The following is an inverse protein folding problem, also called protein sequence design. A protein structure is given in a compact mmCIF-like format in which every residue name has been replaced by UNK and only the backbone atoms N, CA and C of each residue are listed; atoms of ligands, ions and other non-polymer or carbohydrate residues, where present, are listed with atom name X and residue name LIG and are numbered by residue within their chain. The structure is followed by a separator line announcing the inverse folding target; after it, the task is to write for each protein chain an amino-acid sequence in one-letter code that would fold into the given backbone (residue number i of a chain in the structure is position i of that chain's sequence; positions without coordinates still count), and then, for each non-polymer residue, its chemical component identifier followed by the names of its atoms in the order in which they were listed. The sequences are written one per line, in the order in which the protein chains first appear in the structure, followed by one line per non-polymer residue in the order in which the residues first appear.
data_IF_203591799011
#
_entry.id   IF_203591799011
#
_cell.length_a   1.000
_cell.length_b   1.000
_cell.length_c   1.000
_cell.angle_alpha   90.00
_cell.angle_beta   90.00
_cell.angle_gamma   90.00
#
_symmetry.space_group_name_H-M   'P 1'
#
loop_
_entity.id
_entity.type
_entity.pdbx_description
1 polymer ?
#
# COMPACT_ATOMS: atom_id res chain seq x y z
N UNK A 1 13.55 2.57 7.49
CA UNK A 1 12.23 3.31 7.90
C UNK A 1 11.60 2.82 9.05
N UNK A 2 11.77 3.56 9.67
CA UNK A 2 11.20 3.00 11.24
C UNK A 2 10.40 4.24 11.82
N UNK A 3 8.51 3.95 11.73
CA UNK A 3 7.78 4.48 12.54
C UNK A 3 6.94 3.76 13.50
N UNK A 4 6.75 4.37 14.60
CA UNK A 4 5.93 4.17 15.41
C UNK A 4 3.96 5.07 15.21
N UNK A 5 3.36 3.79 15.20
CA UNK A 5 2.05 4.21 15.10
C UNK A 5 1.27 3.17 16.22
N UNK A 6 0.36 4.50 17.35
CA UNK A 6 -0.42 3.77 18.13
C UNK A 6 0.62 3.23 19.25
N UNK A 7 0.36 1.79 19.48
CA UNK A 7 1.26 0.45 20.28
C UNK A 7 2.16 0.21 19.77
N UNK A 8 2.17 -0.28 17.77
CA UNK A 8 2.75 -0.55 17.30
C UNK A 8 3.83 0.14 16.74
N UNK A 9 4.94 -0.67 16.42
CA UNK A 9 6.41 -0.29 15.75
C UNK A 9 6.22 -0.89 14.78
N UNK A 10 6.14 -0.25 13.78
CA UNK A 10 6.65 -0.66 12.29
C UNK A 10 8.51 -0.15 11.96
N UNK A 11 9.02 -1.31 11.49
CA UNK A 11 10.56 -1.16 11.03
C UNK A 11 10.57 -2.17 9.98
N UNK A 12 11.49 -1.29 9.03
CA UNK A 12 11.64 -1.96 7.49
C UNK A 12 12.45 -3.08 7.96
N UNK A 13 13.35 -2.97 8.26
CA UNK A 13 14.59 -3.84 8.38
C UNK A 13 14.51 -4.92 9.83
N UNK A 14 13.67 -5.08 10.31
CA UNK A 14 13.20 -6.08 10.96
C UNK A 14 12.00 -7.09 10.54
N UNK A 15 11.49 -6.55 9.28
CA UNK A 15 10.16 -6.85 8.64
C UNK A 15 10.61 -7.51 7.20
N UNK A 16 9.80 -8.47 7.09
CA UNK A 16 10.10 -9.19 5.69
C UNK A 16 9.36 -8.41 4.57
N UNK A 17 10.55 -7.84 3.92
CA UNK A 17 10.52 -7.52 2.40
C UNK A 17 9.74 -8.55 1.31
N UNK A 18 8.14 -8.28 0.99
CA UNK A 18 7.59 -8.99 0.05
C UNK A 18 7.85 -8.69 -1.58
N UNK A 19 7.51 -7.27 -1.68
CA UNK A 19 7.40 -6.77 -2.92
C UNK A 19 7.29 -5.48 -3.11
N UNK A 20 7.36 -5.00 -4.26
CA UNK A 20 7.45 -3.53 -4.55
C UNK A 20 6.36 -3.00 -5.64
N UNK A 21 5.89 -1.79 -5.58
CA UNK A 21 4.99 -1.35 -6.82
C UNK A 21 5.63 0.10 -7.21
N UNK A 22 5.89 0.39 -8.24
CA UNK A 22 6.67 1.65 -8.50
C UNK A 22 5.50 2.17 -9.61
N UNK A 23 4.76 3.51 -9.53
CA UNK A 23 3.69 3.95 -10.63
C UNK A 23 4.33 5.38 -11.03
N UNK A 24 4.84 5.41 -11.90
CA UNK A 24 6.09 6.56 -12.52
C UNK A 24 6.72 6.31 -13.09
N UNK A 25 7.58 7.26 -13.56
CA UNK A 25 8.91 7.50 -14.10
C UNK A 25 9.73 8.10 -13.42
N UNK A 26 11.43 7.44 -13.54
CA UNK A 26 12.67 8.62 -13.05
C UNK A 26 12.31 10.21 -12.96
N UNK A 27 11.78 10.45 -11.92
CA UNK A 27 12.12 12.27 -12.42
C UNK A 27 10.91 12.52 -12.32
N UNK A 28 9.83 11.97 -12.32
CA UNK A 28 8.04 12.36 -12.53
C UNK A 28 7.55 12.33 -11.32
N UNK A 29 7.55 13.83 -10.82
CA UNK A 29 7.10 14.75 -9.66
C UNK A 29 5.71 14.21 -9.01
N UNK A 30 5.09 13.61 -10.11
CA UNK A 30 3.81 12.69 -9.82
C UNK A 30 3.97 10.76 -9.02
N UNK A 31 5.25 10.79 -9.60
CA UNK A 31 5.19 9.16 -9.19
C UNK A 31 5.32 9.12 -7.51
N UNK A 32 5.46 7.76 -7.44
CA UNK A 32 5.44 7.38 -6.14
C UNK A 32 5.71 5.76 -6.59
N UNK A 33 6.18 5.02 -5.11
CA UNK A 33 6.84 3.41 -4.69
C UNK A 33 6.25 3.15 -3.69
N UNK A 34 5.47 1.93 -3.58
CA UNK A 34 5.07 1.23 -2.67
C UNK A 34 6.13 -0.03 -2.75
N UNK A 35 6.36 -0.46 -1.37
CA UNK A 35 7.39 -1.46 -0.94
C UNK A 35 6.10 -2.11 0.50
N UNK A 36 5.87 -3.35 0.19
CA UNK A 36 5.22 -4.18 1.27
C UNK A 36 6.04 -5.04 2.09
N UNK A 37 5.55 -4.97 3.10
CA UNK A 37 6.80 -5.62 4.30
C UNK A 37 5.40 -6.18 5.24
N UNK A 38 6.06 -7.53 5.56
CA UNK A 38 5.31 -8.43 6.62
C UNK A 38 6.01 -8.38 7.81
N UNK A 39 5.16 -7.96 9.03
CA UNK A 39 5.89 -7.82 10.27
C UNK A 39 5.74 -8.94 11.19
N UNK A 40 4.58 -9.18 11.36
CA UNK A 40 4.66 -10.98 11.62
C UNK A 40 3.12 -11.72 11.23
N UNK A 41 2.87 -12.68 11.67
CA UNK A 41 1.47 -12.89 11.30
C UNK A 41 0.50 -12.15 11.41
N UNK A 42 -0.01 -11.24 10.44
CA UNK A 42 -1.38 -10.59 10.41
C UNK A 42 -0.90 -9.51 10.51
N UNK A 43 0.13 -8.96 10.36
CA UNK A 43 0.47 -7.60 10.35
C UNK A 43 1.36 -6.93 9.36
N UNK A 44 0.76 -6.34 8.20
CA UNK A 44 1.14 -6.10 6.97
C UNK A 44 1.53 -4.61 7.29
N UNK A 45 2.18 -3.96 6.27
CA UNK A 45 2.50 -2.42 5.88
C UNK A 45 2.94 -1.88 5.14
N UNK A 46 2.67 -1.01 4.42
CA UNK A 46 3.24 -0.56 3.42
C UNK A 46 3.99 0.83 3.54
N UNK A 47 5.43 0.87 2.92
CA UNK A 47 6.78 1.71 3.01
C UNK A 47 5.87 2.70 1.53
N UNK A 48 5.57 4.22 1.68
CA UNK A 48 4.91 4.93 0.60
C UNK A 48 5.92 5.77 0.29
N UNK A 49 6.69 5.99 -0.45
CA UNK A 49 7.02 7.22 -1.10
C UNK A 49 7.02 7.65 -2.51
N UNK A 50 7.69 8.83 -2.69
CA UNK A 50 6.87 9.11 -4.11
C UNK A 50 7.58 11.00 -3.94
N UNK A 51 7.03 11.84 -4.72
CA UNK A 51 7.84 13.32 -5.73
C UNK A 51 6.85 13.90 -4.89
N UNK A 52 7.39 15.17 -5.14
CA UNK A 52 6.88 16.37 -3.98
C UNK A 52 4.94 16.46 -4.40
N UNK A 53 4.67 16.31 -6.05
CA UNK A 53 3.99 16.68 -6.69
C UNK A 53 2.58 15.10 -6.51
N UNK A 54 3.36 14.24 -5.85
CA UNK A 54 2.89 12.78 -5.99
C UNK A 54 1.98 12.30 -5.02
N UNK A 55 0.48 11.38 -4.93
CA UNK A 55 -0.01 10.90 -3.66
C UNK A 55 0.75 10.96 -2.54
N UNK A 56 1.82 10.32 -2.39
CA UNK A 56 3.12 10.61 -1.48
C UNK A 56 3.88 11.27 -1.27
N UNK A 57 4.15 12.20 -0.93
CA UNK A 57 4.80 13.35 -1.25
C UNK A 57 6.10 13.17 -0.27
N UNK A 58 6.05 12.53 0.87
CA UNK A 58 7.47 11.60 2.06
C UNK A 58 7.08 10.69 1.94
N UNK A 59 7.84 10.05 2.54
CA UNK A 59 7.99 8.63 2.86
C UNK A 59 7.38 8.65 4.01
N UNK A 60 6.37 7.44 3.80
CA UNK A 60 5.72 7.51 5.28
C UNK A 60 5.37 5.26 5.07
N UNK A 61 4.73 5.29 6.73
CA UNK A 61 4.16 3.93 6.39
C UNK A 61 2.69 3.76 7.16
N UNK A 62 2.15 2.99 5.68
CA UNK A 62 0.80 2.70 6.14
C UNK A 62 0.44 1.21 6.68
N UNK A 63 0.17 1.57 8.23
CA UNK A 63 -0.35 -0.55 7.99
C UNK A 63 -1.49 -0.93 7.04
N UNK A 64 -1.52 -2.12 7.11
CA UNK A 64 -2.64 -2.73 6.19
C UNK A 64 -3.13 -3.79 7.25
N UNK A 65 -4.44 -4.12 6.94
CA UNK A 65 -4.69 -5.23 7.48
C UNK A 65 -4.54 -6.91 6.12
N UNK A 66 -4.50 -8.29 6.64
CA UNK A 66 -4.53 -9.06 5.43
C UNK A 66 -5.18 -9.23 4.35
N UNK A 67 -6.34 -8.74 4.48
CA UNK A 67 -7.13 -8.37 3.60
C UNK A 67 -7.16 -7.47 2.23
N UNK A 68 -6.12 -6.21 2.86
CA UNK A 68 -6.01 -5.23 1.87
C UNK A 68 -4.19 -5.89 1.22
N UNK A 69 -3.50 -5.91 2.17
CA UNK A 69 -2.25 -6.79 2.00
C UNK A 69 -2.30 -7.83 1.10
N UNK A 70 -3.40 -8.73 1.18
CA UNK A 70 -3.79 -9.88 0.06
C UNK A 70 -3.76 -9.41 -1.37
N UNK A 71 -4.83 -8.10 -1.39
CA UNK A 71 -5.45 -7.61 -2.97
C UNK A 71 -3.82 -7.34 -2.96
N UNK A 72 -3.67 -6.41 -2.51
CA UNK A 72 -1.85 -5.78 -3.22
C UNK A 72 -1.08 -6.42 -3.70
N UNK A 73 -0.78 -7.90 -2.86
CA UNK A 73 0.21 -9.27 -3.28
C UNK A 73 -0.21 -9.46 -4.22
N UNK A 74 -1.57 -9.73 -4.50
CA UNK A 74 -2.11 -10.28 -5.72
C UNK A 74 -2.03 -9.92 -6.79
N UNK A 75 -2.46 -8.73 -7.04
CA UNK A 75 -2.15 -7.28 -7.76
C UNK A 75 -0.73 -6.95 -8.52
N UNK A 76 0.30 -7.06 -7.36
CA UNK A 76 1.23 -6.38 -7.51
C UNK A 76 2.41 -7.96 -7.72
N UNK A 77 1.97 -8.75 -7.44
CA UNK A 77 3.45 -9.54 -6.91
C UNK A 77 2.72 -11.10 -7.62
N UNK A 78 1.01 -11.16 -7.76
CA UNK A 78 0.82 -12.28 -8.26
C UNK A 78 0.06 -13.23 -6.78
N UNK A 79 -0.54 -14.39 -6.83
CA UNK A 79 -1.38 -15.54 -6.60
C UNK A 79 -0.02 -15.94 -6.05
N UNK A 80 0.66 -17.05 -6.44
CA UNK A 80 1.70 -17.82 -6.01
C UNK A 80 3.03 -16.88 -4.95
N UNK A 81 3.21 -15.24 -4.47
CA UNK A 81 3.51 -15.06 -3.63
C UNK A 81 2.85 -14.60 -2.41
N UNK A 82 1.75 -14.93 -3.03
CA UNK A 82 0.55 -14.84 -1.50
C UNK A 82 0.71 -15.93 -0.86
N UNK A 83 0.36 -16.52 -1.93
CA UNK A 83 0.50 -18.39 -1.32
C UNK A 83 1.63 -18.59 -0.03
N UNK A 84 2.96 -17.97 -0.67
CA UNK A 84 4.09 -18.07 0.50
C UNK A 84 4.21 -17.35 1.52
N UNK A 85 3.39 -16.35 1.27
CA UNK A 85 3.49 -15.13 2.29
C UNK A 85 2.41 -15.15 3.00
N UNK A 86 1.50 -15.28 2.50
CA UNK A 86 0.50 -15.62 3.50
C UNK A 86 0.35 -17.45 4.25
N UNK A 87 0.75 -17.50 5.00
CA UNK A 87 1.14 -19.00 5.60
C UNK A 87 -0.72 -18.88 6.43
N UNK A 88 -0.95 -20.49 6.68
CA UNK A 88 -1.72 -20.91 7.69
C UNK A 88 -2.18 -19.97 8.88
N UNK A 89 -1.19 -19.70 9.79
CA UNK A 89 -1.09 -19.36 10.75
C UNK A 89 -1.88 -17.60 10.80
N UNK A 90 -1.61 -16.91 9.47
CA UNK A 90 -2.14 -15.56 9.66
C UNK A 90 -3.95 -15.43 9.50
N UNK A 91 -4.38 -16.46 9.08
CA UNK A 91 -5.54 -16.65 8.72
C UNK A 91 -6.31 -17.29 9.91
N UNK A 92 -5.45 -18.06 10.89
CA UNK A 92 -6.21 -18.52 12.11
C UNK A 92 -6.29 -17.08 12.89
N UNK A 93 -5.34 -16.28 12.62
CA UNK A 93 -5.51 -14.64 13.50
C UNK A 93 -6.70 -13.99 13.16
N UNK A 94 -7.22 -13.86 11.94
CA UNK A 94 -8.09 -13.13 11.77
C UNK A 94 -9.65 -13.69 12.19
N UNK A 95 -10.39 -14.91 12.47
CA UNK A 95 -11.59 -15.04 13.14
C UNK A 95 -11.68 -14.55 14.05
N UNK A 96 -11.29 -14.06 15.09
CA UNK A 96 -11.28 -13.02 16.07
C UNK A 96 -11.72 -11.97 16.35
N UNK A 97 -11.92 -11.41 15.25
CA UNK A 97 -11.95 -10.22 15.31
C UNK A 97 -13.64 -9.68 14.14
N UNK A 98 -14.73 -8.54 14.90
CA UNK A 98 -15.57 -8.38 14.30
C UNK A 98 -15.41 -7.10 13.60
N UNK A 99 -16.03 -6.79 11.82
CA UNK A 99 -15.68 -6.07 10.88
C UNK A 99 -16.03 -4.90 11.96
N UNK A 100 -14.91 -3.86 11.58
CA UNK A 100 -15.33 -2.38 11.38
C UNK A 100 -15.35 -1.20 10.31
N UNK A 101 -16.11 -1.23 9.19
CA UNK A 101 -16.25 -0.06 8.40
C UNK A 101 -15.33 1.08 8.84
N UNK A 102 -14.41 1.55 8.17
CA UNK A 102 -14.08 2.66 7.83
C UNK A 102 -12.42 2.86 7.27
N UNK A 103 -12.92 3.11 6.01
CA UNK A 103 -11.57 3.97 5.39
C UNK A 103 -12.62 4.31 3.89
N UNK A 104 -13.27 5.06 4.01
CA UNK A 104 -13.60 5.77 2.86
C UNK A 104 -12.92 6.78 2.37
N UNK A 105 -11.56 6.69 1.58
CA UNK A 105 -11.32 8.03 0.74
C UNK A 105 -10.09 7.66 -0.50
N UNK A 106 -10.10 7.09 -1.84
CA UNK A 106 -10.27 8.35 -2.18
C UNK A 106 -10.63 7.63 -3.83
N UNK A 107 -11.67 7.47 -4.12
CA UNK A 107 -12.19 6.99 -5.43
C UNK A 107 -12.36 8.77 -5.95
N UNK A 108 -11.55 9.38 -7.19
CA UNK A 108 -11.82 10.06 -8.02
C UNK A 108 -10.41 10.39 -8.85
N UNK A 109 -10.68 10.39 -10.36
CA UNK A 109 -11.75 10.33 -11.51
C UNK A 109 -10.76 10.82 -12.67
N UNK A 110 -10.57 10.10 -13.41
CA UNK A 110 -10.90 10.48 -15.26
C UNK A 110 -9.92 11.24 -16.00
N UNK A 111 -9.09 10.53 -16.66
CA UNK A 111 -9.16 11.09 -18.31
C UNK A 111 -9.99 11.73 -18.61
N UNK A 112 -9.59 13.14 -19.04
CA UNK A 112 -10.27 13.76 -20.41
C UNK A 112 -9.60 14.90 -21.21
N UNK A 113 -9.76 14.49 -22.52
CA UNK A 113 -9.17 15.96 -23.64
C UNK A 113 -10.15 16.82 -23.64
N UNK A 114 -10.06 17.60 -24.41
CA UNK A 114 -9.96 18.96 -25.24
C UNK A 114 -11.07 19.90 -24.12
N UNK A 115 -10.46 21.16 -24.41
CA UNK A 115 -10.81 22.30 -23.95
C UNK A 115 -10.92 23.05 -25.56
N UNK A 116 -12.16 23.41 -26.63
CA UNK A 116 -12.30 23.78 -27.72
C UNK A 116 -13.32 25.15 -27.32
N UNK A 117 -12.96 26.41 -27.82
CA UNK A 117 -13.37 27.51 -27.08
C UNK A 117 -13.02 28.61 -28.06
N UNK A 118 -12.93 29.29 -29.79
CA UNK A 118 -13.45 29.96 -29.69
C UNK A 118 -14.06 31.02 -29.47
N UNK A 119 -13.33 32.50 -29.45
CA UNK A 119 -14.73 33.59 -29.62
C UNK A 119 -13.20 34.48 -29.41
N UNK A 120 -13.35 35.15 -30.65
CA UNK A 120 -13.90 36.92 -30.67
C UNK A 120 -13.50 37.11 -32.34
#
# INVERSE_FOLDING_TARGET
MRKKIGRKIYDTEKSKYIGKNVEGEFGNPYGFEEEMYKKNAGDFFLLVQGGAESQYSEEDIIPLELEDAKEWILRVCGEETLKEVVTEKDEKTLEKSPKKDASDKKTTSTSKKTKKTSKK
#
